data_IF_821976850411
#
_entry.id   IF_821976850411
#
_cell.length_a   1.000
_cell.length_b   1.000
_cell.length_c   1.000
_cell.angle_alpha   90.00
_cell.angle_beta   90.00
_cell.angle_gamma   90.00
#
_symmetry.space_group_name_H-M   'P 1'
#
loop_
_entity.id
_entity.type
_entity.pdbx_description
1 polymer ?
#
# COMPACT_ATOMS: atom_id res chain seq x y z
N UNK A 1 -39.66 -47.37 23.36
CA UNK A 1 -38.96 -46.51 24.02
C UNK A 1 -37.94 -46.16 24.78
N UNK A 2 -37.07 -45.83 24.23
CA UNK A 2 -36.15 -45.15 24.91
C UNK A 2 -35.86 -43.45 24.19
N UNK A 3 -35.71 -42.59 25.31
CA UNK A 3 -35.73 -41.15 24.75
C UNK A 3 -34.52 -40.60 25.19
N UNK A 4 -32.97 -41.01 24.01
CA UNK A 4 -32.00 -40.63 24.34
C UNK A 4 -31.96 -38.74 24.22
N UNK A 5 -31.63 -38.38 25.32
CA UNK A 5 -31.48 -36.76 25.59
C UNK A 5 -30.52 -36.71 24.80
N UNK A 6 -30.36 -35.60 23.69
CA UNK A 6 -29.64 -34.72 22.94
C UNK A 6 -29.17 -33.71 23.84
N UNK A 7 -27.89 -33.87 24.14
CA UNK A 7 -26.76 -32.78 24.93
C UNK A 7 -26.56 -31.47 23.93
N UNK A 8 -26.58 -30.40 24.36
CA UNK A 8 -26.26 -29.30 23.41
C UNK A 8 -24.68 -28.96 23.65
N UNK A 9 -23.90 -29.35 22.28
CA UNK A 9 -22.65 -29.01 21.92
C UNK A 9 -22.12 -27.08 22.49
N UNK A 10 -22.73 -26.37 22.81
CA UNK A 10 -22.85 -25.07 23.00
C UNK A 10 -21.69 -24.49 23.99
N UNK A 11 -21.08 -25.32 24.55
CA UNK A 11 -20.58 -24.58 25.89
C UNK A 11 -18.71 -25.17 25.95
N UNK A 12 -18.36 -25.57 25.25
CA UNK A 12 -16.88 -25.97 25.00
C UNK A 12 -16.22 -25.17 24.23
N UNK A 13 -15.90 -24.61 23.50
CA UNK A 13 -15.34 -23.54 23.21
C UNK A 13 -15.18 -21.98 23.52
N UNK A 14 -15.72 -21.29 24.64
CA UNK A 14 -15.62 -20.28 24.96
C UNK A 14 -14.23 -20.05 26.11
N UNK A 15 -13.80 -20.97 26.01
CA UNK A 15 -12.64 -21.17 27.67
C UNK A 15 -11.37 -21.35 27.50
N UNK A 16 -10.63 -21.88 25.85
CA UNK A 16 -9.60 -21.80 25.71
C UNK A 16 -8.81 -20.62 24.84
N UNK A 17 -9.17 -19.36 24.54
CA UNK A 17 -8.08 -18.24 23.94
C UNK A 17 -8.59 -17.05 24.51
N UNK A 18 -8.21 -17.27 25.82
CA UNK A 18 -7.51 -15.56 26.37
C UNK A 18 -6.05 -16.53 26.19
N UNK A 19 -5.30 -15.82 25.70
CA UNK A 19 -3.49 -15.06 26.15
C UNK A 19 -3.58 -14.24 27.45
N UNK A 20 -3.14 -14.65 28.39
CA UNK A 20 -2.74 -13.83 29.61
C UNK A 20 -1.63 -12.49 28.87
N UNK A 21 -2.20 -11.18 28.86
CA UNK A 21 -1.05 -10.28 28.77
C UNK A 21 -1.11 -9.37 27.35
N UNK A 22 -1.96 -10.26 26.27
CA UNK A 22 -2.37 -9.43 25.12
C UNK A 22 -3.13 -8.75 24.97
N UNK A 23 -2.80 -7.05 24.48
CA UNK A 23 -3.27 -5.96 24.17
C UNK A 23 -4.29 -6.21 22.99
N UNK A 24 -5.36 -6.90 23.27
CA UNK A 24 -6.44 -6.86 22.05
C UNK A 24 -7.35 -5.75 22.18
N UNK A 25 -6.57 -5.07 20.64
CA UNK A 25 -6.99 -3.57 20.50
C UNK A 25 -8.12 -3.57 19.44
N UNK A 26 -8.57 -4.96 19.31
CA UNK A 26 -9.72 -5.23 17.93
C UNK A 26 -11.13 -5.05 19.05
N UNK A 27 -11.55 -5.65 19.77
CA UNK A 27 -12.96 -5.87 20.67
C UNK A 27 -13.33 -5.39 21.67
N UNK A 28 -13.97 -4.18 21.06
CA UNK A 28 -14.58 -3.04 21.92
C UNK A 28 -13.80 -1.78 22.14
N UNK A 29 -12.66 -1.72 21.25
CA UNK A 29 -12.33 -0.31 21.26
C UNK A 29 -13.12 0.94 20.59
N UNK A 30 -13.66 1.93 20.77
CA UNK A 30 -13.85 2.76 19.87
C UNK A 30 -13.03 3.49 19.35
N UNK A 31 -13.58 3.91 17.42
CA UNK A 31 -12.39 4.48 16.38
C UNK A 31 -11.69 5.81 17.63
N UNK A 32 -12.76 6.42 18.10
CA UNK A 32 -12.50 7.72 18.67
C UNK A 32 -11.52 7.76 19.59
N UNK A 33 -11.07 6.60 20.56
CA UNK A 33 -9.64 6.24 21.37
C UNK A 33 -8.30 5.53 20.65
N UNK A 34 -8.85 4.73 19.21
CA UNK A 34 -7.51 4.63 18.52
C UNK A 34 -6.84 5.51 18.06
N UNK A 35 -5.85 5.60 17.89
CA UNK A 35 -4.93 6.62 17.08
C UNK A 35 -4.33 6.41 15.65
N UNK A 36 -4.63 7.05 14.61
CA UNK A 36 -3.61 6.05 13.09
C UNK A 36 -2.52 7.27 13.07
N UNK A 37 -1.18 6.88 13.46
CA UNK A 37 -0.10 7.38 13.08
C UNK A 37 0.77 7.16 11.06
N UNK A 38 0.81 8.62 10.99
CA UNK A 38 1.13 8.92 9.64
C UNK A 38 2.87 9.56 9.72
N UNK A 39 3.78 8.43 9.90
CA UNK A 39 5.11 8.88 9.84
C UNK A 39 5.37 9.23 8.44
N UNK A 40 6.75 10.02 7.96
CA UNK A 40 7.20 10.67 7.06
C UNK A 40 8.09 9.12 6.25
N UNK A 41 8.22 9.20 4.97
CA UNK A 41 9.04 8.25 4.59
C UNK A 41 10.50 8.49 4.10
N UNK A 42 11.07 7.66 5.01
CA UNK A 42 12.72 7.99 4.66
C UNK A 42 13.85 7.40 3.67
N UNK A 43 13.07 6.22 2.56
CA UNK A 43 13.50 5.88 1.86
C UNK A 43 14.06 6.73 0.37
N UNK A 44 14.98 6.35 0.24
CA UNK A 44 15.51 8.10 -0.99
C UNK A 44 14.73 7.77 -2.03
N UNK A 45 14.19 8.85 -2.48
CA UNK A 45 13.28 9.39 -3.64
C UNK A 45 11.71 8.58 -3.29
N UNK A 46 11.50 8.06 -2.33
CA UNK A 46 10.18 8.27 -1.98
C UNK A 46 9.63 9.25 -1.84
N UNK A 47 8.46 9.65 -2.82
CA UNK A 47 7.59 10.86 -2.60
C UNK A 47 5.80 10.76 -1.80
N UNK A 48 5.48 9.26 -2.01
CA UNK A 48 4.17 8.95 -1.61
C UNK A 48 4.43 8.98 -0.08
N UNK A 49 2.82 9.55 0.34
CA UNK A 49 2.55 9.09 2.28
C UNK A 49 1.78 8.42 2.27
N UNK A 50 1.71 7.48 2.90
CA UNK A 50 0.55 6.28 3.32
C UNK A 50 -0.76 7.55 3.36
N UNK A 51 -1.16 8.20 4.10
CA UNK A 51 -2.37 8.30 3.72
C UNK A 51 -2.25 10.22 2.96
N UNK A 52 -3.04 9.99 2.32
CA UNK A 52 -3.54 11.36 1.40
C UNK A 52 -4.88 12.51 2.24
N UNK A 53 -4.84 14.07 2.31
CA UNK A 53 -5.38 14.58 3.50
C UNK A 53 -6.80 13.69 2.57
N UNK A 54 -7.61 13.77 1.62
CA UNK A 54 -8.85 13.16 1.12
C UNK A 54 -9.08 11.49 2.03
N UNK A 55 -8.03 10.87 2.12
CA UNK A 55 -8.35 9.63 2.87
C UNK A 55 -7.90 9.57 4.53
N UNK A 56 -7.26 10.58 4.91
CA UNK A 56 -7.68 11.71 6.37
C UNK A 56 -9.16 12.10 6.53
N UNK A 57 -9.42 12.71 5.41
CA UNK A 57 -10.93 13.54 6.08
C UNK A 57 -12.04 11.97 6.01
N UNK A 58 -11.72 11.26 5.16
CA UNK A 58 -12.48 9.72 5.69
C UNK A 58 -12.62 9.18 6.99
N UNK A 59 -11.94 9.15 7.46
CA UNK A 59 -11.01 8.68 8.20
C UNK A 59 -11.10 9.13 9.39
N UNK A 60 -11.24 10.49 9.92
CA UNK A 60 -12.18 11.41 10.80
C UNK A 60 -13.33 11.03 10.66
N UNK A 61 -13.95 11.67 9.58
CA UNK A 61 -15.58 11.17 9.58
C UNK A 61 -15.75 9.98 10.11
N UNK A 62 -15.26 8.75 10.16
CA UNK A 62 -15.29 7.34 11.23
C UNK A 62 -15.20 7.81 12.13
N UNK A 63 -15.18 8.86 12.47
CA UNK A 63 -14.41 8.80 14.00
C UNK A 63 -12.95 8.54 14.78
N UNK A 64 -11.97 7.99 13.61
CA UNK A 64 -10.89 7.67 14.17
C UNK A 64 -10.04 9.30 14.44
N UNK A 65 -8.99 9.46 15.08
CA UNK A 65 -7.90 10.21 15.17
C UNK A 65 -6.95 9.98 13.96
N UNK A 66 -6.29 10.72 14.15
CA UNK A 66 -5.33 11.06 12.64
C UNK A 66 -3.87 11.96 13.24
N UNK A 67 -3.08 11.36 12.94
CA UNK A 67 -1.53 11.95 13.31
C UNK A 67 -0.68 11.88 12.64
N UNK A 68 -0.17 13.09 11.73
CA UNK A 68 0.75 12.97 10.73
C UNK A 68 1.76 13.59 10.93
N UNK A 69 3.22 13.40 10.41
CA UNK A 69 4.48 14.15 10.55
C UNK A 69 4.78 14.82 10.12
N UNK A 70 5.25 16.19 10.56
CA UNK A 70 5.22 17.33 10.14
C UNK A 70 6.34 16.97 8.50
N UNK A 71 5.67 17.50 7.32
CA UNK A 71 6.07 17.21 6.41
C UNK A 71 5.84 15.83 5.79
N UNK A 72 5.41 15.38 6.11
CA UNK A 72 5.28 13.81 5.48
C UNK A 72 4.85 14.08 4.04
N UNK A 73 3.96 14.41 3.62
CA UNK A 73 3.12 15.11 2.56
C UNK A 73 3.64 15.59 1.85
N UNK A 74 4.62 16.37 1.82
CA UNK A 74 5.34 17.83 1.54
C UNK A 74 5.82 16.92 0.03
N UNK A 75 6.51 15.78 -0.09
CA UNK A 75 6.75 15.85 -1.71
C UNK A 75 6.04 14.88 -2.46
N UNK A 76 4.92 14.29 -1.80
CA UNK A 76 3.42 14.48 -2.40
C UNK A 76 2.60 15.26 -2.85
N UNK A 77 3.44 16.64 -2.89
CA UNK A 77 2.33 17.91 -2.54
C UNK A 77 1.07 18.12 -2.12
N UNK A 78 1.09 17.82 -1.06
CA UNK A 78 0.36 17.94 -0.08
C UNK A 78 0.91 18.46 1.14
N UNK A 79 0.52 19.92 1.70
CA UNK A 79 1.22 20.35 2.49
C UNK A 79 0.22 20.10 3.81
N UNK A 80 1.04 20.17 4.94
CA UNK A 80 0.57 19.94 6.19
C UNK A 80 -0.42 20.73 6.47
N UNK A 81 -1.02 21.98 6.12
CA UNK A 81 -2.19 22.49 6.53
C UNK A 81 -3.62 21.84 5.58
N UNK A 82 -3.27 21.13 4.62
CA UNK A 82 -3.80 19.95 3.77
C UNK A 82 -4.00 19.07 4.76
N UNK A 83 -3.65 18.51 5.46
CA UNK A 83 -4.01 17.36 6.08
C UNK A 83 -4.45 18.06 7.56
N UNK A 84 -4.24 18.87 8.29
CA UNK A 84 -4.98 19.60 9.45
C UNK A 84 -6.51 20.09 8.95
N UNK A 85 -6.66 21.02 7.50
CA UNK A 85 -8.15 20.85 7.28
C UNK A 85 -9.26 19.65 7.24
N UNK A 86 -8.26 18.49 6.69
CA UNK A 86 -8.66 17.26 6.31
C UNK A 86 -9.53 16.82 8.07
N UNK A 87 -8.67 16.88 9.14
CA UNK A 87 -9.06 16.90 11.02
C UNK A 87 -7.64 15.90 11.35
N UNK A 88 -6.22 16.22 10.81
CA UNK A 88 -5.53 15.45 11.15
C UNK A 88 -4.22 16.52 11.84
N UNK A 89 -3.94 16.11 13.23
CA UNK A 89 -2.81 16.52 13.60
C UNK A 89 -1.73 16.74 13.56
N UNK A 90 -0.63 17.52 13.14
CA UNK A 90 0.66 17.67 12.51
C UNK A 90 1.61 17.36 14.37
N UNK A 91 2.26 16.16 14.22
CA UNK A 91 3.26 16.10 15.36
C UNK A 91 4.45 15.76 15.16
N UNK A 92 5.33 15.45 15.96
CA UNK A 92 6.73 14.80 15.84
C UNK A 92 6.96 13.42 15.12
N UNK A 93 7.49 12.80 14.75
CA UNK A 93 7.78 11.41 14.44
C UNK A 93 7.77 10.38 15.76
N UNK A 94 8.66 11.11 16.41
CA UNK A 94 7.90 9.81 17.96
C UNK A 94 6.37 10.09 18.37
N UNK A 95 6.04 10.60 18.37
CA UNK A 95 4.11 11.14 18.12
C UNK A 95 3.54 10.19 16.89
N UNK A 96 3.94 10.36 15.72
CA UNK A 96 3.67 9.43 15.04
C UNK A 96 3.80 8.12 15.22
N UNK A 97 4.46 7.41 15.56
CA UNK A 97 5.36 6.22 15.65
C UNK A 97 4.31 5.73 17.12
N UNK A 98 3.64 6.69 18.16
CA UNK A 98 3.34 6.22 18.84
C UNK A 98 1.47 5.91 19.12
N UNK A 99 1.34 5.96 17.96
CA UNK A 99 -0.50 5.54 17.54
C UNK A 99 -0.25 4.32 17.36
N UNK A 100 -1.79 3.82 17.64
CA UNK A 100 -2.58 2.41 17.94
C UNK A 100 -1.68 1.85 16.25
N UNK A 101 -2.30 2.79 15.44
CA UNK A 101 -2.11 2.01 13.99
C UNK A 101 -0.75 2.79 13.63
N UNK A 102 0.00 2.34 12.92
CA UNK A 102 0.98 2.77 12.00
C UNK A 102 0.60 2.67 10.91
N UNK A 103 0.70 3.46 10.09
CA UNK A 103 0.38 3.16 8.51
C UNK A 103 1.54 3.97 7.73
N UNK A 104 2.41 2.87 7.44
CA UNK A 104 3.68 3.36 5.95
C UNK A 104 3.27 2.77 4.29
N UNK A 105 4.04 3.13 3.38
CA UNK A 105 4.06 2.93 2.56
C UNK A 105 5.37 1.54 2.29
N UNK A 106 6.17 2.24 2.72
CA UNK A 106 7.68 0.92 2.60
C UNK A 106 7.88 -0.13 3.34
N UNK A 107 8.83 -0.80 3.49
CA UNK A 107 9.30 -1.14 4.42
C UNK A 107 10.09 -0.55 5.64
N UNK A 108 9.58 -0.78 6.60
CA UNK A 108 10.07 -0.06 8.03
C UNK A 108 11.56 -0.50 7.73
N UNK A 109 12.39 0.82 8.23
CA UNK A 109 14.20 0.55 8.16
C UNK A 109 14.48 -0.55 9.98
N UNK A 110 15.18 -0.85 10.11
CA UNK A 110 15.51 -1.28 11.42
C UNK A 110 15.39 -0.62 12.48
N UNK A 111 15.60 0.76 12.58
CA UNK A 111 15.51 2.06 13.48
C UNK A 111 14.21 2.55 13.87
N UNK A 112 13.11 2.27 12.58
CA UNK A 112 12.09 2.39 12.06
C UNK A 112 10.95 1.01 13.03
N UNK A 113 11.17 0.48 12.86
CA UNK A 113 11.05 -0.85 13.67
C UNK A 113 11.10 -1.05 14.81
N UNK A 114 12.21 -0.69 15.58
CA UNK A 114 12.09 -0.46 17.13
C UNK A 114 11.09 0.85 17.38
N UNK A 115 10.85 1.58 16.97
CA UNK A 115 9.84 2.38 17.31
C UNK A 115 8.11 1.79 17.06
N UNK A 116 8.10 1.05 16.24
CA UNK A 116 7.15 0.03 16.47
C UNK A 116 6.28 -0.40 17.47
N UNK A 117 7.42 -0.60 18.22
CA UNK A 117 6.74 -1.45 19.73
C UNK A 117 6.34 -2.60 19.38
N UNK A 118 5.12 -2.81 20.30
CA UNK A 118 3.60 -3.87 20.06
C UNK A 118 2.88 -3.02 19.94
N UNK A 119 2.56 -2.33 18.83
CA UNK A 119 1.66 -1.72 18.10
C UNK A 119 1.35 -1.96 16.79
N UNK A 120 -0.06 -2.04 15.61
CA UNK A 120 -0.26 -2.51 14.83
C UNK A 120 0.45 -1.50 13.70
N UNK A 121 0.76 -2.36 12.83
CA UNK A 121 2.09 -1.64 11.44
C UNK A 121 0.98 -2.02 10.44
N UNK A 122 0.24 -1.07 9.44
CA UNK A 122 -0.27 -1.17 8.39
C UNK A 122 0.82 -1.14 7.02
N UNK A 123 1.58 -1.79 6.64
CA UNK A 123 2.98 -1.45 5.13
C UNK A 123 2.92 -2.90 4.76
N UNK A 124 4.36 -2.01 3.18
CA UNK A 124 4.69 -3.05 3.06
C UNK A 124 5.67 -4.15 3.26
N UNK A 125 5.58 -5.10 3.54
CA UNK A 125 6.64 -5.66 3.99
C UNK A 125 7.75 -6.70 3.64
N UNK A 126 7.05 -7.43 2.33
CA UNK A 126 7.96 -8.12 1.34
C UNK A 126 9.23 -9.43 2.62
N UNK A 127 7.98 -10.22 3.30
CA UNK A 127 8.60 -10.94 4.54
C UNK A 127 9.34 -11.92 3.88
N UNK A 128 9.32 -12.39 2.94
CA UNK A 128 10.56 -13.48 2.14
C UNK A 128 11.96 -12.50 1.87
N UNK A 129 11.95 -11.67 1.88
CA UNK A 129 13.09 -10.41 1.63
C UNK A 129 13.56 -10.49 3.29
N UNK A 130 13.00 -9.95 4.05
CA UNK A 130 13.07 -9.09 5.22
C UNK A 130 12.71 -10.21 6.33
N UNK A 131 13.55 -11.10 6.78
CA UNK A 131 13.43 -12.56 7.90
C UNK A 131 13.70 -11.38 8.99
N UNK A 132 14.84 -11.16 8.68
CA UNK A 132 15.45 -9.67 10.20
C UNK A 132 14.47 -9.30 10.63
N UNK A 133 14.14 -8.64 10.01
CA UNK A 133 12.80 -7.45 10.60
C UNK A 133 11.24 -8.17 11.25
N UNK A 134 11.05 -9.33 9.96
CA UNK A 134 10.46 -10.40 10.86
C UNK A 134 10.06 -10.67 12.66
N UNK A 135 11.76 -11.31 12.93
CA UNK A 135 12.38 -12.06 13.62
C UNK A 135 11.87 -10.74 14.97
N UNK A 136 12.43 -9.21 14.21
CA UNK A 136 12.56 -7.81 15.30
C UNK A 136 10.90 -7.42 15.34
N UNK A 137 10.28 -7.63 14.89
CA UNK A 137 8.46 -7.12 14.89
C UNK A 137 7.89 -8.18 16.06
N UNK A 138 8.27 -9.64 15.47
CA UNK A 138 7.66 -10.74 16.45
C UNK A 138 8.35 -10.59 17.89
N UNK A 139 9.75 -10.38 18.20
CA UNK A 139 10.17 -10.29 19.59
C UNK A 139 9.80 -8.89 20.21
N UNK A 140 8.80 -7.86 19.50
CA UNK A 140 8.24 -6.85 19.91
C UNK A 140 6.71 -6.83 20.33
N UNK A 141 6.61 -7.93 19.63
CA UNK A 141 5.04 -8.83 20.02
C UNK A 141 3.91 -7.34 19.10
N UNK A 142 4.70 -6.77 17.93
CA UNK A 142 4.10 -6.11 17.14
C UNK A 142 2.87 -6.88 15.98
N UNK A 143 1.84 -6.38 15.63
CA UNK A 143 0.32 -6.44 15.47
C UNK A 143 1.11 -6.02 13.89
N UNK A 144 1.29 -7.12 12.14
CA UNK A 144 1.60 -6.46 10.85
C UNK A 144 0.96 -6.70 10.25
N UNK A 145 0.36 -6.03 9.37
CA UNK A 145 -1.05 -6.03 8.05
C UNK A 145 0.45 -5.44 7.16
N UNK A 146 0.36 -6.79 6.39
CA UNK A 146 1.24 -6.88 5.35
C UNK A 146 0.64 -6.46 3.93
N UNK A 147 0.36 -5.41 3.46
CA UNK A 147 0.27 -5.44 2.29
C UNK A 147 -0.06 -5.83 1.08
N UNK A 148 1.42 -6.32 0.88
CA UNK A 148 2.20 -6.94 -0.34
C UNK A 148 1.59 -8.35 -0.01
N UNK A 149 0.93 -9.11 0.99
CA UNK A 149 0.83 -10.67 1.48
C UNK A 149 -1.02 -10.33 1.09
N UNK A 150 -1.71 -9.74 0.43
CA UNK A 150 -3.07 -10.20 0.38
C UNK A 150 -3.53 -10.26 -0.70
N UNK A 151 -3.96 -11.41 -0.68
CA UNK A 151 -4.55 -12.75 -1.56
C UNK A 151 -5.16 -11.99 -2.86
N UNK A 152 -4.54 -12.07 -4.02
CA UNK A 152 -4.93 -11.31 -5.11
C UNK A 152 -6.24 -11.94 -6.01
N UNK A 153 -5.87 -13.52 -5.71
CA UNK A 153 -6.39 -14.58 -6.29
C UNK A 153 -8.06 -14.59 -5.60
N UNK A 154 -8.31 -13.96 -4.38
CA UNK A 154 -9.63 -13.71 -3.79
C UNK A 154 -10.30 -12.48 -4.17
N UNK A 155 -11.35 -12.37 -4.42
CA UNK A 155 -12.64 -11.18 -5.50
C UNK A 155 -12.70 -10.28 -4.57
N UNK A 156 -12.52 -10.69 -3.10
CA UNK A 156 -12.69 -9.45 -1.97
C UNK A 156 -11.68 -9.04 -1.29
N UNK A 157 -10.27 -9.99 -1.72
CA UNK A 157 -9.15 -9.10 -1.72
C UNK A 157 -8.59 -7.69 -2.54
N UNK A 158 -8.52 -8.22 -3.87
CA UNK A 158 -8.55 -7.40 -4.75
C UNK A 158 -9.11 -5.43 -4.96
N UNK A 159 -9.94 -5.27 -3.80
CA UNK A 159 -10.85 -3.87 -3.51
C UNK A 159 -9.07 -3.63 -2.67
N UNK A 160 -8.72 -4.28 -2.06
CA UNK A 160 -7.15 -4.18 -1.14
C UNK A 160 -5.49 -4.43 -1.67
N UNK A 161 -5.48 -4.58 -2.99
CA UNK A 161 -4.72 -4.86 -4.10
C UNK A 161 -3.55 -3.61 -3.77
N UNK A 162 -3.08 -3.20 -3.22
CA UNK A 162 -2.16 -1.68 -3.66
C UNK A 162 -1.15 -2.29 -4.20
N UNK A 163 -0.79 -3.66 -4.31
CA UNK A 163 0.35 -3.53 -4.87
C UNK A 163 -0.02 -3.68 -6.65
N UNK A 164 -0.82 -4.22 -7.07
CA UNK A 164 -1.41 -4.06 -8.38
C UNK A 164 -1.80 -2.73 -8.99
N UNK A 165 -2.30 -1.88 -7.65
CA UNK A 165 -2.61 -0.33 -8.34
C UNK A 165 -1.22 0.60 -8.67
N UNK A 166 -0.31 0.48 -7.81
CA UNK A 166 1.25 0.77 -7.68
C UNK A 166 1.77 0.12 -9.16
N UNK A 167 1.79 -1.13 -9.11
CA UNK A 167 2.35 -1.71 -10.59
C UNK A 167 1.63 -1.10 -12.06
N UNK A 168 0.22 -0.89 -11.43
CA UNK A 168 -0.12 -0.15 -12.87
C UNK A 168 0.32 1.26 -13.25
N UNK A 169 0.69 2.22 -11.94
CA UNK A 169 0.92 3.31 -12.20
C UNK A 169 3.05 3.37 -12.32
N UNK A 170 3.35 2.26 -11.96
CA UNK A 170 4.75 1.99 -12.80
C UNK A 170 4.93 1.63 -14.18
N UNK A 171 4.12 0.90 -14.81
CA UNK A 171 3.82 0.90 -16.25
C UNK A 171 3.52 2.37 -17.24
N UNK A 172 2.41 2.91 -16.59
CA UNK A 172 2.31 4.03 -16.90
C UNK A 172 3.65 5.18 -16.57
N UNK A 173 4.01 4.58 -15.72
CA UNK A 173 5.64 6.30 -15.40
C UNK A 173 6.74 5.70 -16.81
N UNK A 174 6.96 4.59 -16.66
CA UNK A 174 7.87 3.78 -17.02
C UNK A 174 8.03 4.17 -18.84
N UNK A 175 6.58 4.50 -19.69
CA UNK A 175 6.46 4.75 -20.87
C UNK A 175 6.55 6.48 -20.84
N UNK A 176 6.09 6.87 -20.19
CA UNK A 176 6.39 8.95 -20.37
C UNK A 176 7.88 8.53 -19.66
N UNK A 177 8.51 8.57 -19.44
CA UNK A 177 10.09 8.08 -19.08
C UNK A 177 10.41 7.93 -20.20
N UNK A 178 10.41 6.91 -20.92
CA UNK A 178 11.05 6.24 -21.81
C UNK A 178 10.61 7.09 -23.40
N UNK A 179 9.66 7.84 -23.44
CA UNK A 179 9.15 9.17 -24.29
C UNK A 179 9.75 10.46 -24.04
N UNK A 180 10.25 10.64 -23.13
CA UNK A 180 11.06 11.60 -22.55
C UNK A 180 12.49 11.76 -23.00
N UNK A 181 12.81 10.52 -22.98
CA UNK A 181 14.27 10.33 -22.95
C UNK A 181 14.15 9.54 -24.91
N UNK A 182 13.33 9.44 -25.60
CA UNK A 182 13.46 8.79 -26.66
C UNK A 182 14.09 9.83 -27.67
N UNK A 183 13.91 11.58 -27.96
CA UNK A 183 13.85 12.42 -28.40
C UNK A 183 13.03 12.32 -29.76
N UNK A 184 12.17 11.77 -30.15
CA UNK A 184 11.35 11.69 -31.24
C UNK A 184 9.74 11.34 -30.76
N UNK A 185 8.78 11.90 -32.21
CA UNK A 185 7.32 11.66 -32.19
C UNK A 185 7.40 9.68 -31.16
N UNK A 186 6.22 9.69 -30.36
CA UNK A 186 5.38 8.19 -30.28
C UNK A 186 4.86 8.44 -31.51
N UNK A 187 3.79 8.92 -31.58
CA UNK A 187 2.98 8.73 -32.84
C UNK A 187 3.58 8.76 -34.61
N UNK A 188 3.25 8.34 -35.23
CA UNK A 188 3.50 8.54 -36.48
C UNK A 188 3.19 10.20 -37.05
N UNK A 189 4.09 11.36 -37.76
CA UNK A 189 3.43 12.70 -37.68
C UNK A 189 3.95 12.84 -38.99
N UNK A 190 3.10 14.20 -39.90
CA UNK A 190 3.34 14.54 -40.80
C UNK A 190 4.45 15.92 -40.82
N UNK A 191 5.08 16.29 -41.24
CA UNK A 191 5.84 17.32 -40.91
C UNK A 191 5.86 17.99 -42.42
N UNK A 192 6.72 19.32 -42.30
CA UNK A 192 7.58 19.80 -43.17
C UNK A 192 8.32 19.54 -43.89
N UNK A 193 9.31 18.61 -43.10
CA UNK A 193 10.61 17.80 -43.91
C UNK A 193 9.74 16.23 -44.35
N UNK A 194 8.66 15.75 -43.71
CA UNK A 194 8.29 14.82 -44.44
C UNK A 194 7.47 13.48 -43.43
N UNK A 195 7.58 12.76 -43.77
CA UNK A 195 6.87 11.59 -42.49
C UNK A 195 7.56 10.81 -41.56
N UNK A 196 7.40 11.89 -40.67
CA UNK A 196 8.12 11.14 -39.37
C UNK A 196 7.08 9.23 -38.95
N UNK A 197 8.07 7.72 -39.12
CA UNK A 197 7.30 7.42 -39.03
C UNK A 197 6.76 6.81 -37.44
N UNK A 198 5.73 6.27 -36.60
CA UNK A 198 6.11 6.12 -35.16
C UNK A 198 6.57 5.16 -34.67
N UNK A 199 6.99 5.70 -33.14
CA UNK A 199 7.83 4.67 -32.49
C UNK A 199 7.11 3.10 -32.24
N UNK A 200 8.50 2.17 -32.47
CA UNK A 200 8.04 1.22 -31.96
C UNK A 200 8.47 0.27 -30.67
N UNK A 201 7.59 0.37 -29.89
CA UNK A 201 7.55 -0.48 -28.14
C UNK A 201 7.53 -1.54 -28.20
N UNK A 202 8.62 -2.56 -27.34
CA UNK A 202 9.14 -3.93 -26.86
C UNK A 202 8.30 -3.56 -25.50
N UNK A 203 7.28 -4.59 -24.82
CA UNK A 203 7.61 -5.01 -23.52
C UNK A 203 7.62 -6.04 -23.17
N UNK A 204 8.30 -6.12 -22.18
CA UNK A 204 8.71 -7.66 -21.63
C UNK A 204 8.30 -7.84 -20.56
N UNK A 205 7.08 -8.73 -20.70
CA UNK A 205 6.28 -8.81 -19.30
C UNK A 205 4.44 -8.49 -19.45
N UNK A 206 3.62 -9.18 -19.39
CA UNK A 206 2.39 -9.29 -19.35
C UNK A 206 1.63 -9.06 -18.40
N UNK A 207 1.95 -8.75 -17.12
CA UNK A 207 1.51 -8.53 -15.76
C UNK A 207 0.98 -7.12 -15.59
N UNK A 208 0.67 -6.62 -14.64
CA UNK A 208 -0.16 -5.42 -14.55
C UNK A 208 0.52 -4.58 -14.91
N UNK A 209 2.03 -4.12 -14.82
CA UNK A 209 2.72 -3.10 -14.70
C UNK A 209 2.94 -3.21 -16.92
N UNK A 210 3.09 -4.50 -17.04
CA UNK A 210 3.68 -4.09 -18.65
C UNK A 210 1.96 -3.94 -19.89
N UNK A 211 0.88 -4.47 -18.77
CA UNK A 211 -0.18 -4.26 -19.71
C UNK A 211 -0.88 -2.74 -19.43
N UNK A 212 -0.43 -2.03 -18.57
CA UNK A 212 -0.61 -0.16 -18.28
C UNK A 212 0.48 0.29 -19.55
N UNK A 213 1.84 -0.41 -19.49
CA UNK A 213 2.69 0.43 -20.43
C UNK A 213 2.45 -0.02 -21.99
N UNK A 214 1.83 -0.90 -22.05
CA UNK A 214 1.16 -1.37 -23.76
C UNK A 214 -0.16 -0.34 -24.00
N UNK A 215 -0.72 -0.12 -22.86
CA UNK A 215 -2.11 0.50 -23.10
C UNK A 215 -1.44 2.33 -23.26
N UNK A 216 -0.70 2.75 -22.53
CA UNK A 216 0.02 4.42 -22.31
C UNK A 216 0.83 4.06 -23.68
N UNK A 217 1.53 3.24 -24.29
CA UNK A 217 2.57 3.41 -25.31
C UNK A 217 1.55 3.58 -26.07
N UNK A 218 0.08 2.43 -26.59
CA UNK A 218 -0.51 2.66 -27.66
C UNK A 218 -1.58 3.76 -27.78
N UNK A 219 -1.85 4.47 -26.84
CA UNK A 219 -2.67 6.06 -26.46
C UNK A 219 -1.55 6.96 -26.78
N UNK A 220 -0.56 6.55 -26.81
CA UNK A 220 0.75 7.66 -27.50
C UNK A 220 0.53 7.54 -28.88
N UNK A 221 -0.01 6.40 -29.82
CA UNK A 221 0.30 6.28 -30.85
C UNK A 221 1.85 5.42 -31.46
N UNK A 222 2.14 4.70 -30.64
CA UNK A 222 3.29 3.67 -30.55
C UNK A 222 2.76 2.72 -31.23
N UNK A 223 3.58 2.00 -32.08
CA UNK A 223 3.52 0.10 -32.54
C UNK A 223 3.89 -0.42 -31.27
N UNK A 224 3.05 -0.85 -30.40
CA UNK A 224 3.57 -1.94 -29.47
C UNK A 224 3.74 -3.28 -29.84
N UNK A 225 4.35 -3.66 -28.73
CA UNK A 225 5.16 -5.47 -29.08
C UNK A 225 4.98 -5.70 -27.63
N UNK A 226 4.24 -6.76 -27.30
CA UNK A 226 4.10 -7.19 -26.07
C UNK A 226 4.54 -8.74 -25.63
N UNK A 227 5.91 -8.98 -24.97
CA UNK A 227 6.35 -10.91 -25.03
C UNK A 227 6.08 -10.88 -23.65
N UNK A 228 5.46 -12.14 -23.42
CA UNK A 228 5.03 -12.74 -21.64
C UNK A 228 5.72 -14.18 -22.12
N UNK A 229 6.03 -14.69 -20.93
CA UNK A 229 7.14 -16.04 -20.86
C UNK A 229 5.39 -17.31 -20.80
N UNK A 230 4.62 -16.54 -20.22
CA UNK A 230 3.80 -17.27 -19.56
C UNK A 230 2.30 -17.72 -20.64
N UNK A 231 2.08 -18.72 -20.68
CA UNK A 231 0.88 -18.92 -21.81
C UNK A 231 -0.47 -18.65 -22.12
N UNK A 232 -0.85 -17.98 -20.57
CA UNK A 232 -1.91 -16.99 -20.71
C UNK A 232 -1.83 -15.55 -21.23
N UNK A 233 -0.48 -15.05 -21.79
CA UNK A 233 0.03 -14.08 -21.87
C UNK A 233 -0.14 -14.05 -23.56
N UNK A 234 -0.57 -14.63 -24.31
CA UNK A 234 -0.33 -14.85 -25.80
C UNK A 234 -1.55 -14.57 -26.31
#
# INVERSE_FOLDING_TARGET
>A
MLRGAARPLGRLLAGRLAPAGGRTLVTGTPYSELTIGVPKETVALERRVAQTPESVAKLTKEGWNVVVEKGAGAQASFADEASVAAGAKIVDRSAAYAASLITKVNVPTPEEAKLVGDRMLLSMIWPAQNPDLLAQLQAQKATVFAMDCIPRTLSRGQAFDALSSQANIAGYRAVVEAANSFGRFFAGQMTAAGKVPPAKVLVLGGGVAGLAAVQTAKNMGAVVRLFDVRAAGK
#
